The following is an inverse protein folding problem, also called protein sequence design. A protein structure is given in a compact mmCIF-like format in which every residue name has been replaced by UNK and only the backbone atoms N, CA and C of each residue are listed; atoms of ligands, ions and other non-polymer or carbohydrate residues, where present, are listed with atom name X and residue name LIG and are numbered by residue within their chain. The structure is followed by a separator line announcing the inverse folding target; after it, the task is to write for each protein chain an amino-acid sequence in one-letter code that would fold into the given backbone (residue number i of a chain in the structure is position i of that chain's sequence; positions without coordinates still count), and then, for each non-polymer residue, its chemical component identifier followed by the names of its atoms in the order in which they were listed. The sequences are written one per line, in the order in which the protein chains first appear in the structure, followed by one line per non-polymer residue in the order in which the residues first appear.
data_IF_734233887029
#
_entry.id   IF_734233887029
#
_cell.length_a   1.000
_cell.length_b   1.000
_cell.length_c   1.000
_cell.angle_alpha   90.00
_cell.angle_beta   90.00
_cell.angle_gamma   90.00
#
_symmetry.space_group_name_H-M   'P 1'
#
loop_
_entity.id
_entity.type
_entity.pdbx_description
1 polymer ?
#
# COMPACT_ATOMS: atom_id res chain seq x y z
N UNK A 1 33.59 -10.46 3.59
CA UNK A 1 32.65 -10.34 3.77
C UNK A 1 31.92 -9.80 3.18
N UNK A 2 32.01 -10.06 3.61
CA UNK A 2 31.51 -10.46 3.50
C UNK A 2 30.51 -10.36 2.97
N UNK A 3 31.05 -10.05 3.54
CA UNK A 3 29.57 -10.37 3.05
C UNK A 3 28.76 -9.97 3.39
N UNK A 4 29.26 -10.09 3.46
CA UNK A 4 28.13 -10.13 3.04
C UNK A 4 27.80 -9.51 3.41
N UNK A 5 28.08 -9.66 3.72
CA UNK A 5 27.47 -9.70 4.08
C UNK A 5 26.47 -9.42 3.68
N UNK A 6 26.98 -9.54 3.70
CA UNK A 6 26.21 -9.47 2.97
C UNK A 6 25.30 -8.86 2.67
N UNK A 7 25.33 -9.36 2.32
CA UNK A 7 24.49 -9.03 2.05
C UNK A 7 23.81 -9.34 1.97
N UNK A 8 23.91 -10.27 2.17
CA UNK A 8 22.76 -9.79 2.40
C UNK A 8 21.93 -9.31 3.53
N UNK A 9 22.44 -9.41 3.27
CA UNK A 9 21.96 -8.17 4.23
C UNK A 9 21.77 -7.21 3.37
N UNK A 10 21.65 -7.08 1.91
CA UNK A 10 21.91 -6.07 1.14
C UNK A 10 20.58 -5.85 0.75
N UNK A 11 19.48 -6.53 1.11
CA UNK A 11 18.14 -6.02 0.53
C UNK A 11 17.43 -5.52 1.45
N UNK A 12 17.27 -3.76 0.91
CA UNK A 12 15.94 -3.13 1.87
C UNK A 12 14.82 -3.78 2.33
N UNK A 13 14.25 -3.25 3.17
CA UNK A 13 12.82 -3.98 3.00
C UNK A 13 12.04 -3.33 2.61
N UNK A 14 10.58 -3.90 2.21
CA UNK A 14 9.56 -3.28 1.20
C UNK A 14 8.80 -2.36 2.28
N UNK A 15 8.92 -0.89 1.28
CA UNK A 15 8.65 0.20 1.86
C UNK A 15 7.31 0.51 1.63
N UNK A 16 6.07 -0.09 3.02
CA UNK A 16 4.61 0.33 2.59
C UNK A 16 4.31 1.36 3.19
N UNK A 17 3.13 2.42 2.55
CA UNK A 17 2.54 3.88 2.99
C UNK A 17 0.93 3.30 3.40
N UNK A 18 0.06 3.34 4.19
CA UNK A 18 -1.11 3.01 3.95
C UNK A 18 -2.08 4.40 4.39
N UNK A 19 -3.39 4.27 3.60
CA UNK A 19 -4.23 5.29 3.19
C UNK A 19 -5.72 4.48 3.79
N UNK A 20 -6.09 4.65 5.23
CA UNK A 20 -6.98 4.84 6.05
C UNK A 20 -7.36 5.88 7.01
N UNK A 21 -8.69 6.07 7.44
CA UNK A 21 -8.95 7.17 8.14
C UNK A 21 -9.12 6.00 9.17
N UNK A 22 -9.64 4.87 9.47
CA UNK A 22 -9.81 4.55 10.66
C UNK A 22 -8.53 3.92 11.83
N UNK A 23 -8.26 5.05 12.97
CA UNK A 23 -7.16 4.52 13.99
C UNK A 23 -6.95 3.01 14.12
N UNK A 24 -8.25 2.56 14.63
CA UNK A 24 -8.21 0.85 15.05
C UNK A 24 -7.56 0.09 13.84
N UNK A 25 -8.22 0.32 12.46
CA UNK A 25 -7.70 -0.52 10.96
C UNK A 25 -5.90 -0.02 11.00
N UNK A 26 -5.99 1.19 11.42
CA UNK A 26 -4.79 0.80 11.17
C UNK A 26 -3.58 0.79 11.87
N UNK A 27 -3.95 0.62 13.27
CA UNK A 27 -2.82 -0.13 14.56
C UNK A 27 -2.81 -1.95 13.77
N UNK A 28 -4.16 -2.39 13.24
CA UNK A 28 -4.11 -3.50 13.56
C UNK A 28 -3.19 -4.05 11.76
N UNK A 29 -3.42 -3.11 11.29
CA UNK A 29 -2.22 -3.44 9.76
C UNK A 29 -0.97 -3.32 9.89
N UNK A 30 -0.26 -2.33 11.31
CA UNK A 30 0.68 -2.00 11.48
C UNK A 30 1.14 -3.43 12.06
N UNK A 31 0.44 -3.44 13.27
CA UNK A 31 0.75 -4.91 14.23
C UNK A 31 0.92 -5.84 12.97
N UNK A 32 0.08 -6.10 12.13
CA UNK A 32 -0.31 -8.01 11.07
C UNK A 32 0.74 -8.10 9.83
N UNK A 33 1.60 -6.33 9.21
CA UNK A 33 2.35 -6.63 8.27
C UNK A 33 3.41 -6.21 8.32
N UNK A 34 4.11 -5.38 9.37
CA UNK A 34 5.25 -4.93 9.66
C UNK A 34 5.67 -6.10 10.29
N UNK A 35 7.63 -6.45 9.53
CA UNK A 35 7.62 -7.33 9.73
C UNK A 35 9.44 -7.42 9.39
N UNK A 36 10.43 -6.96 10.57
CA UNK A 36 11.43 -6.48 11.03
C UNK A 36 12.65 -7.24 10.18
N UNK A 37 13.03 -5.99 9.39
CA UNK A 37 13.67 -6.32 8.20
C UNK A 37 13.58 -6.75 6.75
N UNK A 38 12.12 -6.70 6.91
CA UNK A 38 11.34 -7.62 5.66
C UNK A 38 10.31 -6.35 4.88
N UNK A 39 9.10 -6.52 5.97
CA UNK A 39 8.03 -4.36 5.67
C UNK A 39 8.19 -3.95 6.80
N UNK A 40 8.40 -2.43 6.15
CA UNK A 40 8.53 -1.29 7.04
C UNK A 40 7.13 -0.69 6.83
N UNK A 41 6.38 -0.17 7.91
CA UNK A 41 5.40 1.09 7.38
C UNK A 41 5.79 1.70 7.45
N UNK A 42 6.11 2.99 6.66
CA UNK A 42 6.85 4.15 6.65
C UNK A 42 6.17 5.49 6.81
N UNK A 43 5.09 4.89 7.05
CA UNK A 43 4.03 6.10 7.38
C UNK A 43 2.44 5.67 6.77
N UNK A 44 1.29 7.09 6.93
CA UNK A 44 -0.06 6.66 6.94
C UNK A 44 -0.43 8.05 6.37
N UNK A 45 -2.03 8.14 5.83
CA UNK A 45 -3.16 9.31 5.76
C UNK A 45 -4.21 9.09 5.94
N UNK A 46 -4.92 9.55 6.39
CA UNK A 46 -6.54 9.81 6.78
C UNK A 46 -7.34 10.27 5.38
N UNK A 47 -6.50 10.95 4.42
CA UNK A 47 -7.65 11.91 3.46
C UNK A 47 -6.70 11.80 2.53
N UNK A 48 -7.55 11.93 1.55
CA UNK A 48 -6.70 12.37 0.09
C UNK A 48 -5.61 13.34 -0.29
N UNK A 49 -5.98 14.11 0.27
CA UNK A 49 -4.95 15.15 0.37
C UNK A 49 -3.90 14.89 0.51
N UNK A 50 -3.61 14.25 2.18
CA UNK A 50 -2.70 14.70 3.12
C UNK A 50 -2.17 12.87 1.96
N UNK A 51 -2.69 12.39 1.90
CA UNK A 51 -1.94 10.68 1.12
C UNK A 51 -1.46 11.51 0.11
N UNK A 52 -1.62 12.40 -1.29
CA UNK A 52 -0.73 12.71 -1.83
C UNK A 52 0.06 13.57 -2.03
N UNK A 53 0.05 14.45 -1.04
CA UNK A 53 0.84 15.21 -0.52
C UNK A 53 1.96 14.94 0.15
N UNK A 54 2.11 13.33 1.26
CA UNK A 54 3.18 12.89 1.39
C UNK A 54 3.56 12.09 0.52
N UNK A 55 2.67 11.01 -0.62
CA UNK A 55 3.35 10.54 -1.67
C UNK A 55 3.99 10.98 -2.57
N UNK A 56 3.65 12.73 -2.58
CA UNK A 56 4.43 13.32 -3.79
C UNK A 56 6.11 13.25 -2.95
N UNK A 57 6.32 13.39 -1.76
CA UNK A 57 7.43 13.55 -0.90
C UNK A 57 8.66 12.18 -1.37
N UNK A 58 7.76 11.30 -0.78
CA UNK A 58 8.34 10.17 0.06
C UNK A 58 8.02 9.06 -0.77
N UNK A 59 8.72 8.08 -2.06
CA UNK A 59 8.95 6.79 -2.24
C UNK A 59 8.99 6.09 -2.24
N UNK A 60 7.35 4.67 -2.18
CA UNK A 60 6.89 3.68 -1.08
C UNK A 60 7.28 2.90 -2.53
N UNK A 61 7.33 1.69 -2.22
CA UNK A 61 7.23 0.37 -3.07
C UNK A 61 5.63 0.01 -3.38
N UNK A 62 4.83 -0.13 -2.05
CA UNK A 62 3.48 -0.61 -2.39
C UNK A 62 2.47 0.70 -1.11
N UNK A 63 1.62 0.68 -1.84
CA UNK A 63 0.58 2.14 -1.33
C UNK A 63 -0.89 1.00 -1.15
N UNK A 64 -1.49 0.93 0.24
CA UNK A 64 -2.36 0.04 0.52
C UNK A 64 -3.65 1.32 0.72
N UNK A 65 -4.13 1.34 0.35
CA UNK A 65 -5.74 2.30 -0.39
C UNK A 65 -6.87 1.62 0.36
N UNK A 66 -7.93 2.62 1.32
CA UNK A 66 -8.87 2.45 1.31
C UNK A 66 -9.64 3.43 0.51
N UNK A 67 -10.95 2.62 0.02
CA UNK A 67 -11.68 3.66 -0.92
C UNK A 67 -12.81 4.78 -0.21
N UNK A 68 -12.90 4.52 1.12
CA UNK A 68 -13.52 5.05 2.16
C UNK A 68 -13.20 6.00 2.92
N UNK A 69 -12.53 6.89 2.20
CA UNK A 69 -12.07 8.03 2.94
C UNK A 69 -12.53 9.12 4.16
N UNK A 70 -12.39 9.82 5.02
CA UNK A 70 -12.98 11.61 6.17
C UNK A 70 -12.76 12.11 4.91
N UNK A 71 -12.34 12.48 4.19
CA UNK A 71 -12.26 13.57 3.25
C UNK A 71 -11.58 12.55 1.82
N UNK A 72 -12.41 13.17 0.72
CA UNK A 72 -11.58 12.68 -0.68
C UNK A 72 -11.82 10.97 -0.60
N UNK A 73 -11.50 10.55 -1.38
CA UNK A 73 -11.52 9.00 -2.10
C UNK A 73 -9.96 8.53 -2.24
N UNK A 74 -10.48 7.05 -2.24
CA UNK A 74 -9.35 6.30 -2.26
C UNK A 74 -8.97 6.28 -3.93
N UNK A 75 -10.24 6.72 -4.81
CA UNK A 75 -10.16 6.21 -6.16
C UNK A 75 -8.84 7.87 -6.53
N UNK A 76 -9.35 9.01 -6.15
CA UNK A 76 -8.44 9.70 -6.07
C UNK A 76 -6.97 9.62 -6.25
N UNK A 77 -6.80 8.66 -4.87
CA UNK A 77 -5.62 8.69 -4.63
C UNK A 77 -4.75 7.86 -5.60
N UNK A 78 -5.81 7.28 -6.20
CA UNK A 78 -4.64 6.08 -7.13
C UNK A 78 -4.57 6.91 -8.26
N UNK A 79 -5.26 7.67 -8.80
CA UNK A 79 -5.75 8.34 -9.91
C UNK A 79 -4.35 9.42 -9.67
N UNK A 80 -4.12 9.55 -8.80
CA UNK A 80 -3.18 10.77 -8.46
C UNK A 80 -1.35 10.00 -8.04
N UNK A 81 -1.71 9.34 -7.89
CA UNK A 81 -0.11 8.26 -7.89
C UNK A 81 0.45 7.62 -9.49
N UNK A 82 -1.14 7.50 -10.35
CA UNK A 82 -0.56 6.74 -11.88
C UNK A 82 0.07 8.12 -12.42
N UNK A 83 -0.75 9.33 -11.87
CA UNK A 83 -0.16 10.46 -12.58
C UNK A 83 1.27 11.05 -12.33
N UNK A 84 1.40 10.85 -10.44
CA UNK A 84 2.85 11.37 -10.39
C UNK A 84 3.98 10.68 -10.90
N UNK A 85 3.76 9.23 -10.85
CA UNK A 85 4.94 8.01 -11.07
C UNK A 85 4.20 7.37 -12.55
N UNK A 86 4.52 7.81 -13.71
CA UNK A 86 3.86 7.22 -15.00
C UNK A 86 4.69 6.43 -15.27
N UNK A 87 5.58 6.43 -15.46
CA UNK A 87 6.68 5.21 -15.06
C UNK A 87 7.55 3.99 -14.43
N UNK A 88 6.64 4.55 -13.46
CA UNK A 88 7.39 3.32 -11.89
C UNK A 88 6.25 4.25 -10.76
N UNK A 89 5.27 4.03 -11.00
CA UNK A 89 4.25 3.99 -9.60
C UNK A 89 4.59 2.69 -8.76
N UNK A 90 4.25 3.20 -7.24
CA UNK A 90 4.57 1.82 -6.31
C UNK A 90 2.99 1.50 -7.17
N UNK A 91 3.56 -0.22 -6.39
CA UNK A 91 2.08 -0.89 -6.65
C UNK A 91 0.82 -0.79 -5.54
N UNK A 92 -0.36 -0.78 -6.39
CA UNK A 92 -1.20 -0.03 -5.96
C UNK A 92 -1.67 -1.08 -5.09
N UNK A 93 -2.07 -0.98 -4.16
CA UNK A 93 -3.53 -2.41 -3.48
C UNK A 93 -4.68 -1.66 -3.18
N UNK A 94 -5.42 -2.25 -3.21
CA UNK A 94 -6.59 -1.23 -2.55
C UNK A 94 -7.45 -2.69 -1.62
N UNK A 95 -7.70 -1.85 -0.31
CA UNK A 95 -8.36 -2.89 0.58
C UNK A 95 -9.48 -2.31 1.35
N UNK A 96 -10.58 -2.79 0.91
CA UNK A 96 -12.07 -1.87 1.47
C UNK A 96 -12.81 -2.94 1.63
N UNK A 97 -13.47 -2.39 2.73
CA UNK A 97 -15.30 -3.30 2.94
C UNK A 97 -16.30 -2.84 1.98
N UNK A 98 -16.04 -2.37 0.61
CA UNK A 98 -16.45 -1.96 -0.58
C UNK A 98 -16.22 -2.79 -1.24
N UNK A 99 -16.12 -4.05 -1.26
CA UNK A 99 -15.62 -5.22 -2.63
C UNK A 99 -16.40 -5.26 -3.41
N UNK A 100 -17.71 -4.26 -4.50
CA UNK A 100 -18.41 -4.28 -5.27
C UNK A 100 -17.74 -4.53 -6.85
N UNK A 101 -18.23 -5.33 -7.45
CA UNK A 101 -17.59 -5.57 -8.77
C UNK A 101 -17.23 -4.49 -9.38
N UNK A 102 -18.13 -3.54 -9.65
CA UNK A 102 -17.87 -2.25 -10.12
C UNK A 102 -16.75 -1.33 -9.47
N UNK A 103 -16.47 -1.59 -8.40
CA UNK A 103 -15.69 -0.43 -7.52
C UNK A 103 -14.13 -1.54 -7.87
N UNK A 104 -13.92 -3.00 -8.41
CA UNK A 104 -13.08 -3.12 -8.29
C UNK A 104 -12.65 -2.93 -10.36
N UNK A 105 -13.56 -3.23 -11.28
CA UNK A 105 -13.15 -2.55 -12.18
C UNK A 105 -12.79 -1.09 -12.22
N UNK A 106 -13.43 -0.13 -11.63
CA UNK A 106 -13.32 1.25 -11.78
C UNK A 106 -11.54 1.79 -11.35
N UNK A 107 -11.35 0.88 -9.94
CA UNK A 107 -10.27 1.37 -9.38
C UNK A 107 -8.95 0.73 -9.93
N UNK A 108 -9.15 -0.89 -11.09
CA UNK A 108 -8.19 -1.27 -11.77
C UNK A 108 -7.80 0.01 -13.26
N UNK A 109 -9.17 0.18 -13.78
CA UNK A 109 -9.01 1.35 -14.59
C UNK A 109 -8.22 2.43 -14.14
N UNK A 110 -8.13 2.83 -13.10
CA UNK A 110 -7.21 3.42 -12.39
C UNK A 110 -5.90 3.61 -11.94
N UNK A 111 -5.85 2.18 -12.34
CA UNK A 111 -4.52 1.81 -12.19
C UNK A 111 -3.82 1.33 -10.98
N UNK A 112 -5.19 0.38 -10.36
CA UNK A 112 -5.13 -0.56 -9.36
C UNK A 112 -4.33 -1.56 -9.96
N UNK A 113 -3.37 -2.69 -9.02
CA UNK A 113 -2.62 -3.56 -9.07
C UNK A 113 -3.07 -4.73 -8.30
N UNK A 114 -4.08 -4.52 -7.44
CA UNK A 114 -4.48 -5.75 -6.39
C UNK A 114 -6.11 -4.86 -5.76
N UNK A 115 -7.15 -5.65 -5.56
CA UNK A 115 -7.90 -5.14 -5.07
C UNK A 115 -8.66 -6.18 -3.94
N UNK A 116 -8.90 -6.15 -2.84
CA UNK A 116 -9.07 -7.02 -1.60
C UNK A 116 -9.92 -6.41 -1.13
N UNK A 117 -11.21 -7.55 -0.56
CA UNK A 117 -12.34 -7.32 0.18
C UNK A 117 -11.34 -7.32 2.12
N UNK A 118 -11.88 -6.30 2.72
CA UNK A 118 -11.32 -5.82 3.98
C UNK A 118 -11.24 -7.45 5.09
N UNK A 119 -12.99 -7.62 4.94
CA UNK A 119 -13.70 -8.17 5.59
C UNK A 119 -13.05 -9.72 5.58
N UNK A 120 -12.55 -10.51 4.34
CA UNK A 120 -12.35 -11.79 3.99
C UNK A 120 -10.80 -11.89 3.70
N UNK A 121 -10.08 -10.77 2.94
CA UNK A 121 -9.14 -11.21 2.35
C UNK A 121 -7.83 -10.48 3.02
N UNK A 122 -8.17 -9.96 4.34
CA UNK A 122 -7.00 -9.16 5.27
C UNK A 122 -5.57 -10.23 5.25
N UNK A 123 -5.39 -11.16 5.24
CA UNK A 123 -4.63 -12.30 4.68
C UNK A 123 -4.14 -12.02 3.69
N UNK A 124 -4.18 -12.22 2.79
CA UNK A 124 -4.09 -12.18 1.34
C UNK A 124 -3.29 -10.83 1.13
N UNK A 125 -3.14 -9.75 1.60
CA UNK A 125 -2.51 -8.44 2.14
C UNK A 125 -1.27 -9.11 2.29
N UNK A 126 -1.01 -9.67 4.02
CA UNK A 126 0.39 -10.45 3.86
C UNK A 126 1.18 -11.04 3.05
N UNK A 127 0.28 -11.89 2.66
CA UNK A 127 1.32 -12.87 1.44
C UNK A 127 1.19 -12.37 0.33
N UNK A 128 0.78 -11.24 -0.17
CA UNK A 128 0.86 -10.47 -1.02
C UNK A 128 2.53 -9.55 -0.83
N UNK A 129 2.43 -8.57 0.18
CA UNK A 129 4.17 -8.30 0.73
C UNK A 129 5.06 -8.98 0.87
N UNK A 130 4.72 -10.30 1.07
CA UNK A 130 5.82 -11.31 1.39
C UNK A 130 6.56 -12.07 -0.09
N UNK A 131 5.58 -11.91 -1.09
CA UNK A 131 5.61 -11.84 -2.26
C UNK A 131 6.87 -10.82 -3.03
N UNK A 132 6.01 -9.71 -3.03
CA UNK A 132 6.50 -8.28 -3.52
C UNK A 132 8.21 -8.56 -3.02
N UNK A 133 8.02 -8.50 -1.59
CA UNK A 133 9.29 -8.13 -0.71
C UNK A 133 10.71 -9.26 -1.61
N UNK A 134 9.81 -10.32 -1.75
CA UNK A 134 11.29 -11.33 -2.60
C UNK A 134 11.44 -11.17 -3.85
N UNK A 135 11.19 -10.12 -4.56
CA UNK A 135 10.86 -9.98 -6.01
C UNK A 135 11.68 -8.63 -6.22
N UNK A 136 11.73 -8.12 -4.66
CA UNK A 136 12.60 -6.68 -4.60
C UNK A 136 14.33 -6.62 -4.67
#
# INVERSE_FOLDING_TARGET
MESDAGGSAARPPLRVYLVEDSISVRERLLDFLSDPGEVEIVGYAENEAAAVANLKDDRVDVAIIDLNLKAGSGFGVISALRAQYPASPPTIVVLTNYAFPEYEVACRERGADFFFDKSTQFGSVKTLLGDLRSQK
#
